data_IF_345803608700
#
_entry.id   IF_345803608700
#
_cell.length_a   1.000
_cell.length_b   1.000
_cell.length_c   1.000
_cell.angle_alpha   90.00
_cell.angle_beta   90.00
_cell.angle_gamma   90.00
#
_symmetry.space_group_name_H-M   'P 1'
#
loop_
_entity.id
_entity.type
_entity.pdbx_description
1 polymer ?
#
# COMPACT_ATOMS: atom_id res chain seq x y z
N UNK A 1 -65.64 15.49 -71.35
CA UNK A 1 -64.53 15.00 -72.32
C UNK A 1 -63.18 15.38 -71.51
N UNK A 2 -62.74 14.07 -71.36
CA UNK A 2 -61.17 14.15 -71.60
C UNK A 2 -60.32 14.99 -71.81
N UNK A 3 -58.90 14.56 -70.76
CA UNK A 3 -58.38 13.45 -70.45
C UNK A 3 -56.99 13.86 -69.83
N UNK A 4 -55.96 12.56 -69.15
CA UNK A 4 -54.67 12.78 -68.19
C UNK A 4 -54.47 14.08 -67.60
N UNK A 5 -52.79 14.09 -66.98
CA UNK A 5 -52.17 13.35 -66.14
C UNK A 5 -51.82 13.82 -64.93
N UNK A 6 -51.17 13.69 -63.61
CA UNK A 6 -50.32 12.75 -63.43
C UNK A 6 -48.78 13.05 -63.60
N UNK A 7 -48.10 12.99 -62.32
CA UNK A 7 -46.87 12.69 -62.40
C UNK A 7 -45.12 13.64 -61.95
N UNK A 8 -44.32 14.06 -62.07
CA UNK A 8 -44.14 13.28 -60.22
C UNK A 8 -42.42 13.98 -60.14
N UNK A 9 -41.97 14.25 -59.12
CA UNK A 9 -40.94 13.94 -57.69
C UNK A 9 -39.86 15.39 -58.35
N UNK A 10 -38.55 15.46 -57.45
CA UNK A 10 -37.42 16.19 -57.41
C UNK A 10 -36.26 15.10 -58.09
N UNK A 11 -35.07 15.64 -58.34
CA UNK A 11 -33.65 15.29 -58.00
C UNK A 11 -32.75 16.02 -57.80
N UNK A 12 -31.78 16.17 -56.98
CA UNK A 12 -30.48 16.58 -56.68
C UNK A 12 -29.09 15.99 -57.10
N UNK A 13 -28.02 16.38 -57.25
CA UNK A 13 -27.01 15.84 -58.22
C UNK A 13 -25.55 16.05 -57.30
N UNK A 14 -25.48 15.65 -56.72
CA UNK A 14 -23.38 15.13 -57.31
C UNK A 14 -22.82 13.97 -56.47
N UNK A 15 -22.29 13.11 -56.94
CA UNK A 15 -21.64 11.85 -55.78
C UNK A 15 -20.40 11.53 -56.76
N UNK A 16 -19.34 10.70 -56.25
CA UNK A 16 -18.39 10.65 -57.37
C UNK A 16 -17.23 11.59 -57.82
N UNK A 17 -15.89 10.98 -57.83
CA UNK A 17 -15.74 10.18 -58.35
C UNK A 17 -14.32 9.36 -57.20
N UNK A 18 -13.77 8.04 -57.04
CA UNK A 18 -12.16 7.74 -56.86
C UNK A 18 -11.31 8.00 -57.93
N UNK A 19 -9.74 8.07 -57.51
CA UNK A 19 -8.66 7.90 -58.50
C UNK A 19 -7.66 6.93 -57.26
N UNK A 20 -7.17 5.83 -58.55
CA UNK A 20 -5.98 4.86 -58.71
C UNK A 20 -4.79 5.12 -58.21
N UNK A 21 -4.49 4.23 -58.29
CA UNK A 21 -2.53 4.70 -58.10
C UNK A 21 -1.62 4.22 -59.22
N UNK A 22 -0.09 3.84 -58.69
CA UNK A 22 0.96 3.42 -59.78
C UNK A 22 1.87 4.30 -60.69
N UNK A 23 3.07 3.76 -60.08
CA UNK A 23 4.16 4.28 -61.20
C UNK A 23 5.12 5.43 -61.09
N UNK A 24 6.25 6.15 -61.12
CA UNK A 24 7.13 6.49 -61.35
C UNK A 24 8.58 6.31 -60.69
N UNK A 25 9.37 5.71 -61.43
CA UNK A 25 10.73 5.00 -61.19
C UNK A 25 12.11 5.90 -60.72
N UNK A 26 12.24 6.00 -59.85
CA UNK A 26 13.81 6.69 -60.04
C UNK A 26 14.20 5.71 -59.16
N UNK A 27 16.38 5.48 -59.25
CA UNK A 27 17.21 4.54 -59.33
C UNK A 27 17.91 5.00 -57.69
N UNK A 28 18.74 3.91 -57.47
CA UNK A 28 18.83 3.42 -55.82
C UNK A 28 20.13 4.30 -55.61
N UNK A 29 20.70 5.22 -54.22
CA UNK A 29 21.69 4.70 -53.93
C UNK A 29 22.08 3.95 -52.74
N UNK A 30 22.63 2.46 -53.13
CA UNK A 30 23.15 2.16 -51.74
C UNK A 30 24.54 2.83 -51.20
N UNK A 31 24.13 3.10 -49.56
CA UNK A 31 25.32 2.78 -48.80
C UNK A 31 25.15 1.70 -47.81
N UNK A 32 25.71 0.54 -47.91
CA UNK A 32 25.44 -0.13 -46.44
C UNK A 32 25.92 0.26 -45.54
N UNK A 33 24.86 0.82 -44.45
CA UNK A 33 25.17 0.64 -43.27
C UNK A 33 23.23 0.58 -42.40
N UNK A 34 23.08 -0.39 -42.10
CA UNK A 34 21.85 -0.76 -41.08
C UNK A 34 22.54 -0.93 -39.84
N UNK A 35 22.33 -0.40 -38.84
CA UNK A 35 22.89 -0.17 -37.36
C UNK A 35 21.62 -1.09 -37.36
N UNK A 36 21.57 -2.61 -36.90
CA UNK A 36 20.98 -3.30 -36.38
C UNK A 36 21.20 -3.61 -34.47
N UNK A 37 20.35 -2.43 -34.29
CA UNK A 37 20.14 -1.90 -33.28
C UNK A 37 19.78 -3.34 -32.55
N UNK A 38 20.23 -3.97 -32.00
CA UNK A 38 20.01 -5.30 -31.15
C UNK A 38 18.69 -5.20 -30.16
N UNK A 39 17.44 -5.21 -30.10
CA UNK A 39 16.79 -5.06 -28.89
C UNK A 39 17.71 -5.45 -27.74
N UNK A 40 18.17 -4.17 -27.09
CA UNK A 40 18.65 -4.44 -26.09
C UNK A 40 17.74 -4.75 -24.64
N UNK A 41 17.93 -5.91 -24.05
CA UNK A 41 16.92 -6.66 -23.58
C UNK A 41 16.39 -5.25 -22.61
N UNK A 42 15.29 -4.94 -22.81
CA UNK A 42 14.49 -3.70 -21.81
C UNK A 42 14.22 -4.45 -20.85
N UNK A 43 14.84 -3.78 -19.64
CA UNK A 43 14.46 -4.62 -18.13
C UNK A 43 12.85 -3.84 -17.82
N UNK A 44 12.38 -5.01 -17.38
CA UNK A 44 11.19 -4.81 -17.70
C UNK A 44 10.31 -3.37 -17.08
N UNK A 45 9.38 -2.28 -17.12
CA UNK A 45 9.75 -1.40 -16.95
C UNK A 45 9.19 -0.70 -15.93
N UNK A 46 9.19 -1.21 -14.77
CA UNK A 46 9.14 -1.31 -13.38
C UNK A 46 9.79 -0.60 -13.21
N UNK A 47 11.69 -0.47 -13.29
CA UNK A 47 12.41 -0.14 -12.77
C UNK A 47 13.12 1.28 -12.63
N UNK A 48 12.74 1.64 -14.14
CA UNK A 48 13.14 2.97 -14.78
C UNK A 48 13.18 3.81 -13.64
N UNK A 49 14.43 5.16 -14.22
CA UNK A 49 14.63 5.91 -13.66
C UNK A 49 13.32 7.30 -13.42
N UNK A 50 12.67 7.06 -14.48
CA UNK A 50 11.24 7.23 -14.79
C UNK A 50 10.22 6.97 -13.90
N UNK A 51 10.15 5.76 -13.03
CA UNK A 51 8.93 4.72 -13.26
C UNK A 51 8.54 5.94 -11.71
N UNK A 52 7.14 5.50 -11.31
CA UNK A 52 6.66 6.19 -10.53
C UNK A 52 6.85 6.19 -8.64
N UNK A 53 7.25 7.21 -8.20
CA UNK A 53 7.31 6.92 -6.91
C UNK A 53 6.17 6.39 -5.67
N UNK A 54 6.38 5.35 -5.49
CA UNK A 54 5.68 4.47 -4.15
C UNK A 54 5.97 4.83 -2.73
N UNK A 55 4.79 4.48 -1.86
CA UNK A 55 4.65 4.41 -0.54
C UNK A 55 5.04 3.03 -0.05
N UNK A 56 5.93 2.74 0.75
CA UNK A 56 6.12 1.51 1.67
C UNK A 56 5.91 1.63 3.32
N UNK A 57 5.28 0.77 3.78
CA UNK A 57 4.71 0.71 5.04
C UNK A 57 5.24 -0.29 5.88
N UNK A 58 5.92 0.25 6.83
CA UNK A 58 6.26 -0.79 8.21
C UNK A 58 5.35 -1.42 8.71
N UNK A 59 5.07 -2.70 9.27
CA UNK A 59 4.35 -2.82 10.35
C UNK A 59 4.25 -2.72 11.36
N UNK A 60 5.33 -1.47 11.74
CA UNK A 60 4.87 -0.34 13.01
C UNK A 60 3.86 0.40 12.88
N UNK A 61 3.85 0.79 11.39
CA UNK A 61 3.45 2.18 10.91
C UNK A 61 3.52 3.27 10.60
N UNK A 62 4.67 3.32 10.70
CA UNK A 62 5.71 4.20 9.75
C UNK A 62 5.74 4.16 8.29
N UNK A 63 5.79 4.92 7.69
CA UNK A 63 5.77 5.23 5.84
C UNK A 63 7.17 5.79 5.48
N UNK A 64 7.73 5.39 4.37
CA UNK A 64 8.76 5.73 3.83
C UNK A 64 8.23 5.67 1.86
N UNK A 65 8.71 6.76 1.53
CA UNK A 65 9.02 6.71 -0.07
C UNK A 65 10.02 6.25 -0.40
N UNK A 66 10.25 5.99 -1.43
CA UNK A 66 11.13 5.26 -2.81
C UNK A 66 10.66 5.59 -4.12
N UNK A 67 12.02 5.82 -4.50
CA UNK A 67 12.19 6.11 -6.28
C UNK A 67 11.29 5.48 -6.82
N UNK A 68 11.21 4.56 -7.08
CA UNK A 68 10.21 3.73 -7.38
C UNK A 68 9.64 2.25 -6.81
N UNK A 69 8.78 1.20 -7.05
CA UNK A 69 8.72 0.03 -6.64
C UNK A 69 10.06 -0.58 -6.19
N UNK A 70 10.99 -0.98 -7.44
CA UNK A 70 12.64 -1.57 -7.47
C UNK A 70 13.05 -1.59 -6.02
N UNK A 71 13.37 0.20 -5.87
CA UNK A 71 13.94 0.04 -4.53
C UNK A 71 13.24 -0.44 -3.33
N UNK A 72 12.51 -0.42 -3.37
CA UNK A 72 11.20 -1.27 -2.12
C UNK A 72 11.45 -2.61 -2.14
N UNK A 73 11.20 -3.16 -3.52
CA UNK A 73 11.92 -4.41 -3.36
C UNK A 73 13.33 -4.74 -3.22
N UNK A 74 14.43 -4.11 -3.39
CA UNK A 74 15.75 -4.59 -3.10
C UNK A 74 15.62 -4.28 -1.59
N UNK A 75 15.23 -3.88 -0.99
CA UNK A 75 15.17 -3.49 0.25
C UNK A 75 14.74 -4.48 0.73
N UNK A 76 13.74 -5.03 0.97
CA UNK A 76 12.71 -6.62 1.08
C UNK A 76 13.45 -7.30 0.82
N UNK A 77 14.27 -7.57 -0.28
CA UNK A 77 15.05 -8.57 -0.50
C UNK A 77 16.01 -8.47 0.40
N UNK A 78 16.83 -8.03 0.86
CA UNK A 78 17.75 -8.04 1.57
C UNK A 78 17.73 -8.35 3.27
N UNK A 79 16.41 -7.76 3.40
CA UNK A 79 15.61 -8.11 4.94
C UNK A 79 14.89 -9.48 4.70
N UNK A 80 14.57 -9.79 3.80
CA UNK A 80 14.45 -11.47 3.81
C UNK A 80 15.24 -12.33 3.33
N UNK A 81 16.24 -12.29 3.10
CA UNK A 81 17.88 -12.78 3.00
C UNK A 81 18.32 -13.03 4.67
N UNK A 82 18.16 -11.69 5.32
CA UNK A 82 18.70 -11.57 6.93
C UNK A 82 17.57 -12.23 7.92
N UNK A 83 16.57 -11.69 7.80
CA UNK A 83 15.13 -12.15 8.99
C UNK A 83 13.95 -12.96 8.49
N UNK A 84 14.19 -13.56 7.36
CA UNK A 84 12.46 -14.24 6.58
C UNK A 84 11.69 -13.44 7.04
N UNK A 85 11.64 -12.43 6.94
CA UNK A 85 10.62 -11.03 6.61
C UNK A 85 10.38 -10.23 5.81
N UNK A 86 9.40 -9.51 5.44
CA UNK A 86 9.18 -8.26 4.40
C UNK A 86 9.08 -7.15 5.77
N UNK A 87 9.95 -6.25 5.35
CA UNK A 87 9.81 -4.96 6.48
C UNK A 87 8.93 -4.08 6.06
N UNK A 88 8.83 -3.99 4.60
CA UNK A 88 7.70 -2.95 4.15
C UNK A 88 6.70 -3.59 3.06
N UNK A 89 5.47 -3.38 3.46
CA UNK A 89 4.19 -3.44 2.11
C UNK A 89 4.11 -2.61 1.78
N UNK A 90 4.29 -2.45 -0.06
CA UNK A 90 3.57 -1.57 -0.59
C UNK A 90 2.02 -1.09 -0.26
N UNK A 91 1.90 0.23 0.22
CA UNK A 91 0.77 0.69 0.36
C UNK A 91 0.08 1.93 -0.44
N UNK A 92 -0.54 2.52 -0.40
CA UNK A 92 -1.44 3.73 -1.20
C UNK A 92 -0.57 5.35 -0.93
N UNK A 93 -0.53 5.99 -2.10
CA UNK A 93 0.56 6.75 -2.13
C UNK A 93 -0.04 8.05 -0.99
N UNK A 94 -1.27 8.41 -0.83
CA UNK A 94 -1.97 9.28 -0.13
C UNK A 94 -1.44 8.77 1.48
N UNK A 95 -0.73 7.48 2.14
CA UNK A 95 -0.65 7.39 3.07
C UNK A 95 0.96 8.22 3.59
N UNK A 96 1.63 7.91 2.26
CA UNK A 96 2.72 8.90 1.93
C UNK A 96 2.79 10.37 1.92
N UNK A 97 1.66 11.02 2.05
CA UNK A 97 1.04 12.41 2.31
C UNK A 97 2.32 13.52 3.28
N UNK A 98 2.45 12.68 4.87
CA UNK A 98 3.14 13.42 5.40
C UNK A 98 4.93 13.09 5.11
N UNK A 99 5.40 12.30 4.59
CA UNK A 99 6.55 11.94 3.69
C UNK A 99 7.29 12.54 3.11
N UNK A 100 7.83 13.95 3.38
CA UNK A 100 8.73 15.28 2.47
C UNK A 100 9.24 14.49 1.04
N UNK A 101 10.36 13.44 1.09
CA UNK A 101 11.25 13.27 -0.23
C UNK A 101 11.01 11.32 -0.01
N UNK A 102 11.69 11.29 -0.86
CA UNK A 102 12.24 9.49 -0.47
C UNK A 102 13.54 9.16 0.27
N UNK A 103 13.33 8.07 1.08
CA UNK A 103 14.68 7.54 1.77
C UNK A 103 14.26 7.70 3.43
N UNK A 104 15.13 6.79 4.31
CA UNK A 104 14.64 6.40 5.57
C UNK A 104 15.00 7.65 6.04
N UNK A 105 15.55 8.12 5.90
CA UNK A 105 15.78 9.58 7.35
C UNK A 105 14.75 10.39 7.29
N UNK A 106 13.56 10.45 5.86
CA UNK A 106 12.54 10.99 6.14
C UNK A 106 11.57 10.36 6.25
N UNK A 107 11.79 9.01 6.67
CA UNK A 107 9.94 8.23 7.46
C UNK A 107 9.35 9.17 7.97
N UNK A 108 7.87 8.67 8.14
CA UNK A 108 7.38 9.57 9.15
C UNK A 108 5.96 9.02 8.87
N UNK A 109 5.32 8.86 10.41
CA UNK A 109 3.94 7.91 10.12
C UNK A 109 2.84 8.38 9.63
N UNK A 110 2.47 7.12 8.70
CA UNK A 110 1.61 6.70 7.98
C UNK A 110 0.17 7.82 8.08
N UNK A 111 0.16 8.53 6.95
CA UNK A 111 -1.59 9.18 6.98
C UNK A 111 -2.38 7.93 7.17
N UNK A 112 -3.20 8.76 8.38
CA UNK A 112 -4.14 7.38 8.17
C UNK A 112 -5.83 8.43 8.12
N UNK A 113 -6.48 8.04 6.98
CA UNK A 113 -8.21 8.95 6.73
C UNK A 113 -8.67 8.64 8.36
N UNK A 114 -8.98 9.93 8.97
CA UNK A 114 -9.61 9.35 10.20
C UNK A 114 -11.64 9.44 9.89
N UNK A 115 -12.46 8.27 10.31
CA UNK A 115 -13.63 8.33 10.36
C UNK A 115 -14.48 9.23 10.51
N UNK A 116 -15.67 9.50 10.12
CA UNK A 116 -16.41 10.58 10.58
C UNK A 116 -16.82 10.61 11.39
N UNK A 117 -16.97 9.70 12.38
CA UNK A 117 -16.97 9.46 13.92
C UNK A 117 -16.45 8.25 14.52
N UNK A 118 -15.77 8.52 15.85
CA UNK A 118 -15.30 7.36 16.39
C UNK A 118 -15.73 6.78 16.67
N UNK A 119 -14.73 5.13 15.90
CA UNK A 119 -15.46 3.68 15.90
C UNK A 119 -15.34 3.16 17.31
N UNK A 120 -16.46 2.18 17.54
CA UNK A 120 -16.71 1.50 18.57
C UNK A 120 -15.47 0.04 18.44
N UNK A 121 -14.19 0.52 19.23
CA UNK A 121 -12.79 -0.50 19.09
C UNK A 121 -13.56 -1.44 20.33
N UNK A 122 -12.92 -2.88 19.16
CA UNK A 122 -13.09 -4.07 20.10
C UNK A 122 -12.27 -4.12 21.40
N UNK A 123 -12.57 -4.76 22.37
CA UNK A 123 -11.84 -5.49 23.85
C UNK A 123 -10.78 -6.01 23.17
N UNK A 124 -9.27 -5.93 23.71
CA UNK A 124 -8.95 -6.72 23.34
C UNK A 124 -7.94 -6.71 24.64
N UNK A 125 -7.26 -8.22 24.99
CA UNK A 125 -6.13 -8.61 26.10
C UNK A 125 -5.01 -7.45 26.48
N UNK A 126 -4.67 -7.66 27.43
CA UNK A 126 -3.36 -6.48 27.97
C UNK A 126 -2.12 -7.02 27.25
N UNK A 127 -2.18 -7.92 26.29
CA UNK A 127 -0.70 -8.55 25.76
C UNK A 127 -1.10 -7.59 24.11
N UNK A 128 -1.69 -6.92 23.72
CA UNK A 128 -2.35 -6.32 22.68
C UNK A 128 -2.33 -4.31 22.84
N UNK A 129 -2.57 -4.15 24.76
CA UNK A 129 -1.90 -2.71 25.15
C UNK A 129 -0.67 -2.39 24.19
N UNK A 130 -0.87 -1.09 23.41
CA UNK A 130 0.05 -0.38 23.03
C UNK A 130 0.03 1.08 23.53
N UNK A 131 1.69 1.04 24.10
CA UNK A 131 2.00 2.34 24.56
C UNK A 131 1.94 3.65 23.63
N UNK A 132 1.96 4.57 23.81
CA UNK A 132 2.06 5.84 22.93
C UNK A 132 2.53 7.15 23.52
N UNK A 133 3.52 7.78 22.68
CA UNK A 133 4.03 8.95 22.80
C UNK A 133 3.71 9.94 22.08
N UNK A 134 3.38 11.37 22.93
CA UNK A 134 3.13 12.79 22.74
C UNK A 134 3.72 12.91 20.89
N UNK A 135 3.62 13.72 19.89
CA UNK A 135 4.43 14.29 18.69
C UNK A 135 5.39 15.14 19.33
N UNK A 136 5.11 16.03 20.55
CA UNK A 136 5.95 16.78 21.27
C UNK A 136 7.28 16.04 22.00
N UNK A 137 7.35 14.74 22.00
CA UNK A 137 8.16 13.56 22.96
C UNK A 137 7.37 13.53 24.08
N UNK A 138 7.01 14.35 25.38
CA UNK A 138 6.79 15.02 26.52
C UNK A 138 5.77 13.42 27.31
N UNK A 139 4.66 13.57 27.11
CA UNK A 139 4.02 12.62 27.28
C UNK A 139 4.01 11.27 26.77
N UNK A 140 3.03 10.23 28.01
CA UNK A 140 3.03 8.70 27.06
C UNK A 140 1.69 8.82 27.89
N UNK A 141 1.38 7.47 27.31
CA UNK A 141 -0.26 7.17 27.92
C UNK A 141 -0.55 5.55 27.45
N UNK A 142 -0.92 4.59 27.93
CA UNK A 142 -1.44 2.99 27.17
C UNK A 142 -2.66 3.32 26.64
N UNK A 143 -2.70 2.89 26.01
CA UNK A 143 -4.11 2.67 24.76
C UNK A 143 -4.56 0.85 24.99
N UNK A 144 -5.38 0.53 24.56
CA UNK A 144 -6.07 -0.91 24.35
C UNK A 144 -5.73 -1.37 23.21
N UNK A 145 -5.44 -0.62 22.10
CA UNK A 145 -5.34 -1.61 20.49
C UNK A 145 -5.07 -0.13 19.67
N UNK A 146 -4.91 -0.53 18.33
CA UNK A 146 -4.21 0.46 17.60
C UNK A 146 -5.75 0.98 16.57
N UNK A 147 -7.12 0.45 16.98
CA UNK A 147 -8.39 1.31 17.11
C UNK A 147 -8.66 2.19 17.49
N UNK A 148 -8.22 2.48 19.20
CA UNK A 148 -8.00 3.31 20.23
C UNK A 148 -7.08 4.96 19.36
N UNK A 149 -6.25 4.02 19.29
CA UNK A 149 -5.03 4.85 18.78
C UNK A 149 -5.60 6.07 17.46
N UNK A 150 -6.31 5.50 16.30
CA UNK A 150 -7.03 5.92 15.18
C UNK A 150 -7.87 6.95 15.71
N UNK A 151 -8.75 6.77 17.00
CA UNK A 151 -9.93 6.93 18.16
C UNK A 151 -9.44 8.48 18.27
N UNK A 152 -8.70 8.21 18.69
CA UNK A 152 -7.89 9.50 19.86
C UNK A 152 -7.01 10.08 18.42
N UNK A 153 -6.25 10.30 17.82
CA UNK A 153 -5.75 11.06 17.04
C UNK A 153 -6.57 11.63 15.72
N UNK A 154 -8.04 11.01 15.74
CA UNK A 154 -8.97 12.01 15.16
C UNK A 154 -9.82 12.50 15.75
N UNK A 155 -10.13 12.53 16.81
CA UNK A 155 -11.61 12.82 17.75
C UNK A 155 -11.01 13.57 18.75
N UNK A 156 -9.62 13.18 19.56
CA UNK A 156 -9.28 14.29 20.69
C UNK A 156 -8.30 15.51 19.93
N UNK A 157 -8.37 16.72 20.72
CA UNK A 157 -7.72 17.48 20.39
C UNK A 157 -6.19 17.51 21.45
N UNK A 158 -5.06 18.30 20.42
CA UNK A 158 -4.98 18.10 19.01
C UNK A 158 -5.40 16.94 18.51
N UNK A 159 -5.35 16.99 17.30
CA UNK A 159 -5.91 15.81 16.68
C UNK A 159 -3.98 15.36 16.14
N UNK A 160 -4.08 13.86 15.85
CA UNK A 160 -2.55 13.16 15.32
C UNK A 160 -1.27 13.71 16.34
N UNK A 161 -1.37 13.81 17.66
CA UNK A 161 -0.66 14.36 18.63
C UNK A 161 0.00 12.74 19.71
N UNK A 162 -0.45 11.53 19.02
CA UNK A 162 -0.12 10.12 19.57
C UNK A 162 0.59 9.44 18.57
N UNK A 163 1.52 9.05 19.17
CA UNK A 163 2.55 7.99 18.04
C UNK A 163 2.56 6.91 18.59
N UNK A 164 2.89 5.35 18.32
CA UNK A 164 3.04 4.40 19.09
C UNK A 164 4.32 4.10 19.75
N UNK A 165 4.80 4.00 20.61
CA UNK A 165 5.97 4.21 21.13
C UNK A 165 6.54 2.67 22.09
N UNK A 166 8.03 2.78 22.59
CA UNK A 166 8.21 1.12 23.73
C UNK A 166 7.89 1.10 24.55
N UNK A 167 6.82 0.20 24.95
CA UNK A 167 6.37 -0.41 26.64
C UNK A 167 6.77 0.32 27.67
N UNK A 168 8.16 -0.01 27.62
CA UNK A 168 9.16 0.61 28.93
C UNK A 168 8.91 1.79 28.88
N UNK A 169 8.46 2.94 28.01
CA UNK A 169 8.13 4.56 28.08
C UNK A 169 6.59 4.91 28.81
N UNK A 170 6.48 3.78 28.79
CA UNK A 170 5.19 3.85 29.92
C UNK A 170 5.34 3.56 30.88
N UNK A 171 6.12 2.49 31.66
CA UNK A 171 5.99 2.22 32.99
C UNK A 171 4.97 1.22 33.10
N UNK A 172 4.34 1.49 34.33
CA UNK A 172 3.72 0.45 35.17
C UNK A 172 2.37 1.57 34.64
N UNK A 173 2.30 2.20 33.55
CA UNK A 173 0.58 2.82 33.03
C UNK A 173 -0.25 1.39 33.03
N UNK A 174 -1.69 1.74 32.79
CA UNK A 174 -2.71 0.72 31.75
C UNK A 174 -3.44 2.03 31.31
N UNK A 175 -4.18 0.89 30.41
CA UNK A 175 -5.46 1.64 29.61
C UNK A 175 -6.23 2.39 30.72
N UNK A 176 -6.75 3.29 30.01
CA UNK A 176 -7.76 4.24 31.11
C UNK A 176 -7.15 5.34 31.71
N UNK A 177 -5.77 5.15 31.95
CA UNK A 177 -5.09 6.17 32.96
C UNK A 177 -4.83 7.30 31.92
N UNK A 178 -4.71 8.49 32.55
CA UNK A 178 -4.58 10.10 32.32
C UNK A 178 -2.98 9.96 31.72
N UNK A 179 -2.55 10.68 30.67
CA UNK A 179 -1.37 10.70 29.88
C UNK A 179 -0.76 11.66 31.68
N UNK A 180 1.08 10.96 31.56
CA UNK A 180 1.89 11.24 32.40
C UNK A 180 2.97 11.62 31.67
N UNK A 181 3.69 12.13 31.95
CA UNK A 181 5.72 12.48 31.83
C UNK A 181 5.80 10.65 31.34
N UNK A 182 6.91 11.12 29.93
CA UNK A 182 7.10 9.67 29.60
C UNK A 182 8.35 8.88 31.11
N UNK A 183 8.17 7.92 31.01
CA UNK A 183 9.56 7.35 31.89
C UNK A 183 10.93 7.75 30.75
N UNK A 184 11.84 8.26 31.26
CA UNK A 184 13.52 8.47 30.94
C UNK A 184 14.23 6.89 30.72
N UNK A 185 13.89 6.93 29.44
CA UNK A 185 15.49 5.36 29.29
C UNK A 185 17.02 6.09 29.25
N UNK A 186 17.43 5.94 30.07
CA UNK A 186 18.78 5.35 29.86
C UNK A 186 19.01 5.11 28.28
N UNK A 187 20.12 6.20 28.08
CA UNK A 187 20.39 5.89 26.40
C UNK A 187 20.79 4.66 26.49
N UNK A 188 20.22 3.69 25.78
CA UNK A 188 20.59 2.53 25.03
C UNK A 188 20.94 2.61 23.30
N UNK A 189 22.13 2.26 22.61
CA UNK A 189 22.64 3.17 21.26
C UNK A 189 21.38 1.98 20.62
N UNK A 190 20.11 2.16 20.10
CA UNK A 190 19.19 1.75 19.13
C UNK A 190 18.63 2.71 19.06
N UNK A 191 18.48 2.38 17.42
CA UNK A 191 16.70 3.38 16.90
C UNK A 191 15.19 2.70 17.64
N UNK A 192 14.77 4.25 17.84
CA UNK A 192 13.92 4.23 19.18
C UNK A 192 12.21 3.82 18.88
N UNK A 193 12.33 2.96 17.99
CA UNK A 193 11.14 2.27 17.21
C UNK A 193 11.15 1.21 17.18
N UNK A 194 11.45 0.39 17.90
CA UNK A 194 11.15 -1.61 17.91
C UNK A 194 9.96 -1.54 18.60
N UNK A 195 8.87 -1.70 17.84
CA UNK A 195 7.57 -2.42 18.39
C UNK A 195 7.29 -3.74 17.86
N UNK A 196 7.44 -4.55 19.10
CA UNK A 196 7.55 -5.99 19.14
C UNK A 196 5.98 -6.04 18.37
N UNK A 197 6.65 -7.20 17.26
CA UNK A 197 5.16 -7.85 16.23
C UNK A 197 4.11 -8.01 17.37
N UNK A 198 2.83 -8.30 16.62
CA UNK A 198 1.72 -8.76 17.70
C UNK A 198 1.99 -9.77 17.36
N UNK A 199 1.88 -10.85 18.77
CA UNK A 199 1.87 -12.22 18.64
C UNK A 199 0.78 -12.72 17.44
N UNK A 200 1.13 -12.86 16.84
CA UNK A 200 -0.38 -13.82 15.76
C UNK A 200 -0.79 -14.94 16.67
N UNK A 201 -2.17 -15.11 16.65
CA UNK A 201 -2.75 -16.29 17.70
C UNK A 201 -2.03 -17.43 16.89
N UNK A 202 -1.50 -18.85 17.26
CA UNK A 202 -0.89 -19.67 17.05
C UNK A 202 -2.12 -20.41 16.25
N UNK A 203 -2.21 -20.66 14.94
CA UNK A 203 -3.33 -21.66 14.06
C UNK A 203 -3.64 -22.44 14.86
N UNK A 204 -4.90 -23.13 15.05
CA UNK A 204 -5.67 -23.78 15.55
C UNK A 204 -4.85 -25.08 15.48
N UNK A 205 -4.37 -26.23 15.70
CA UNK A 205 -3.86 -27.27 15.48
C UNK A 205 -5.23 -28.27 15.27
N UNK A 206 -5.57 -28.50 13.56
CA UNK A 206 -6.37 -29.19 13.68
C UNK A 206 -6.41 -30.78 13.85
N UNK A 207 -6.73 -30.83 15.02
CA UNK A 207 -7.05 -32.68 15.51
C UNK A 207 -7.99 -33.26 14.30
N UNK A 208 -7.90 -33.54 13.38
CA UNK A 208 -9.00 -33.80 12.90
C UNK A 208 -9.21 -35.62 13.18
N UNK A 209 -9.79 -35.75 13.99
CA UNK A 209 -11.34 -36.60 14.23
C UNK A 209 -11.80 -37.49 13.27
N UNK A 210 -10.86 -38.55 12.51
CA UNK A 210 -11.16 -39.68 11.95
C UNK A 210 -12.88 -40.03 12.37
N UNK A 211 -14.06 -39.74 12.01
CA UNK A 211 -15.57 -40.21 12.44
C UNK A 211 -15.20 -41.84 12.37
N UNK A 212 -15.46 -42.58 13.57
CA UNK A 212 -15.63 -43.90 13.23
C UNK A 212 -17.03 -44.11 12.61
N UNK A 213 -16.95 -44.95 11.28
CA UNK A 213 -17.64 -45.69 10.40
C UNK A 213 -18.33 -46.71 11.35
N UNK A 214 -19.36 -46.73 11.74
CA UNK A 214 -20.05 -47.78 12.00
C UNK A 214 -20.79 -48.77 10.95
N UNK A 215 -19.93 -49.38 10.01
CA UNK A 215 -21.03 -49.86 9.22
C UNK A 215 -21.16 -51.37 9.60
N UNK A 216 -22.77 -51.20 9.66
CA UNK A 216 -23.82 -52.48 10.05
C UNK A 216 -24.05 -53.21 9.03
N UNK A 217 -23.23 -54.06 8.38
CA UNK A 217 -23.64 -55.09 7.08
C UNK A 217 -24.77 -55.98 7.18
N UNK A 218 -26.17 -55.93 6.68
CA UNK A 218 -26.83 -57.25 7.07
C UNK A 218 -26.70 -57.63 5.68
N UNK A 219 -26.77 -59.10 5.30
CA UNK A 219 -26.85 -60.03 4.49
C UNK A 219 -26.68 -61.44 4.32
N UNK A 220 -27.82 -62.20 4.10
CA UNK A 220 -27.48 -63.51 3.76
C UNK A 220 -27.27 -64.63 4.54
#
# INVERSE_FOLDING_TARGET
>A
MQLTTLIVLALSSTLQLMRPAIASTTRAPNPLILPTIRPVCLLPPVCAARSPRVCGRLANGMCRRFRNICELLDVNRRDVSASNKLTYTHTQERDCRRVRNVGAALANWCHQDCPRRPVACRRTPRAEEICVRSRNLKLCKVLANRCQLLNNNCHTRPRNNWLPAQRRLCGQMQVGDKARACRTLLPTNGPDVTISPPVLPRPPTSTTRRPLSNGTVTAG
#
